data_IF_050448163189
#
_entry.id   IF_050448163189
#
_cell.length_a   1.000
_cell.length_b   1.000
_cell.length_c   1.000
_cell.angle_alpha   90.00
_cell.angle_beta   90.00
_cell.angle_gamma   90.00
#
_symmetry.space_group_name_H-M   'P 1'
#
loop_
_entity.id
_entity.type
_entity.pdbx_description
1 polymer ?
#
# COMPACT_ATOMS: atom_id res chain seq x y z
N UNK A 1 16.45 -56.37 -4.59
CA UNK A 1 15.61 -55.79 -3.52
C UNK A 1 16.12 -54.55 -3.79
N UNK A 2 15.28 -53.28 -3.22
CA UNK A 2 15.13 -52.78 -2.81
C UNK A 2 15.87 -51.27 -3.61
N UNK A 3 15.53 -50.55 -4.64
CA UNK A 3 16.08 -49.38 -4.70
C UNK A 3 14.86 -48.52 -3.57
N UNK A 4 15.57 -47.65 -2.97
CA UNK A 4 14.97 -46.63 -2.15
C UNK A 4 14.83 -45.51 -2.87
N UNK A 5 13.93 -45.61 -3.47
CA UNK A 5 14.11 -43.67 -4.27
C UNK A 5 13.42 -42.65 -3.24
N UNK A 6 14.71 -42.07 -2.96
CA UNK A 6 14.07 -41.09 -1.45
C UNK A 6 13.43 -40.08 -2.80
N UNK A 7 12.85 -39.62 -2.58
CA UNK A 7 11.66 -38.98 -2.81
C UNK A 7 11.60 -37.49 -1.81
N UNK A 8 12.67 -36.70 -2.21
CA UNK A 8 12.69 -35.41 -1.21
C UNK A 8 11.51 -34.80 -1.11
N UNK A 9 10.45 -34.70 -0.26
CA UNK A 9 9.40 -33.76 -0.17
C UNK A 9 9.74 -32.07 0.10
N UNK A 10 9.97 -31.44 -1.06
CA UNK A 10 9.90 -29.81 -1.54
C UNK A 10 8.88 -29.17 -0.39
N UNK A 11 8.98 -29.11 1.09
CA UNK A 11 7.80 -28.36 1.78
C UNK A 11 8.62 -26.84 1.49
N UNK A 12 7.91 -26.09 0.59
CA UNK A 12 7.85 -24.79 0.27
C UNK A 12 7.21 -24.07 1.64
N UNK A 13 8.80 -23.11 2.08
CA UNK A 13 8.07 -22.64 3.21
C UNK A 13 7.61 -21.21 3.08
N UNK A 14 6.34 -21.44 2.53
CA UNK A 14 5.39 -20.20 2.82
C UNK A 14 5.35 -18.95 3.38
N UNK A 15 6.08 -17.92 3.09
CA UNK A 15 6.54 -16.89 4.22
C UNK A 15 5.49 -15.91 3.83
N UNK A 16 4.41 -16.20 4.93
CA UNK A 16 3.22 -15.25 5.47
C UNK A 16 3.44 -13.78 5.87
N UNK A 17 3.64 -13.00 4.74
CA UNK A 17 3.69 -11.71 5.62
C UNK A 17 2.18 -11.17 5.12
N UNK A 18 2.05 -9.83 6.30
CA UNK A 18 0.68 -9.20 6.00
C UNK A 18 0.52 -8.64 4.66
N UNK A 19 -0.60 -8.47 4.28
CA UNK A 19 -1.01 -7.94 3.13
C UNK A 19 -1.03 -6.42 3.07
N UNK A 20 -0.90 -5.48 1.83
CA UNK A 20 -0.89 -4.24 2.13
C UNK A 20 -2.41 -3.73 3.00
N UNK A 21 -3.45 -4.66 2.39
CA UNK A 21 -5.06 -4.33 2.74
C UNK A 21 -4.98 -4.74 4.71
N UNK A 22 -4.04 -5.40 5.07
CA UNK A 22 -4.08 -6.33 6.36
C UNK A 22 -3.73 -4.97 7.22
N UNK A 23 -2.33 -4.42 6.67
CA UNK A 23 -1.57 -3.27 6.98
C UNK A 23 -2.76 -1.96 7.21
N UNK A 24 -3.45 -1.34 6.03
CA UNK A 24 -4.12 -0.42 6.19
C UNK A 24 -5.31 -0.92 6.98
N UNK A 25 -6.04 -2.47 7.61
CA UNK A 25 -6.80 -2.31 8.70
C UNK A 25 -6.22 -1.90 10.09
N UNK A 26 -5.31 -2.93 10.53
CA UNK A 26 -4.54 -2.63 11.42
C UNK A 26 -4.04 -1.49 11.76
N UNK A 27 -3.45 -0.39 10.78
CA UNK A 27 -2.78 0.76 11.16
C UNK A 27 -3.68 1.94 10.53
N UNK A 28 -5.14 2.03 11.06
CA UNK A 28 -6.11 2.72 11.27
C UNK A 28 -6.17 3.36 9.64
N UNK A 29 -5.67 3.33 8.83
CA UNK A 29 -6.06 4.42 7.04
C UNK A 29 -6.99 3.98 6.61
N UNK A 30 -7.85 3.10 7.23
CA UNK A 30 -9.62 2.98 6.72
C UNK A 30 -9.98 4.01 7.71
N UNK A 31 -10.41 4.37 7.96
CA UNK A 31 -10.48 5.40 9.33
C UNK A 31 -11.12 6.68 8.35
N UNK A 32 -10.07 7.38 7.42
CA UNK A 32 -10.22 8.40 7.10
C UNK A 32 -10.02 8.08 5.17
N UNK A 33 -9.21 6.71 4.53
CA UNK A 33 -9.09 6.30 3.37
C UNK A 33 -10.21 5.62 3.13
N UNK A 34 -10.59 5.78 1.54
CA UNK A 34 -11.47 5.00 1.03
C UNK A 34 -10.62 4.27 -0.25
N UNK A 35 -11.16 3.20 -0.84
CA UNK A 35 -10.16 2.45 -1.42
C UNK A 35 -10.55 3.84 -2.69
N UNK A 36 -11.94 4.10 -3.53
CA UNK A 36 -11.96 4.25 -4.67
C UNK A 36 -13.20 6.18 -4.51
N UNK A 37 -13.56 6.26 -3.30
CA UNK A 37 -14.47 7.12 -3.21
C UNK A 37 -14.05 8.33 -2.19
N UNK A 38 -14.16 9.53 -2.09
CA UNK A 38 -13.74 10.29 -1.33
C UNK A 38 -14.35 10.51 0.07
N UNK A 39 -13.39 10.85 1.07
CA UNK A 39 -14.07 10.77 2.31
C UNK A 39 -12.91 11.39 3.28
N UNK A 40 -12.73 11.96 4.37
CA UNK A 40 -12.02 12.62 5.62
C UNK A 40 -10.79 13.09 4.79
N UNK A 41 -9.84 12.10 3.88
CA UNK A 41 -8.72 11.96 3.06
C UNK A 41 -9.21 11.41 1.27
N UNK A 42 -8.07 11.94 1.29
CA UNK A 42 -8.32 11.36 -0.38
C UNK A 42 -7.96 9.79 -0.79
N UNK A 43 -8.89 9.66 -1.95
CA UNK A 43 -9.01 8.00 -2.06
C UNK A 43 -7.91 7.12 -2.38
N UNK A 44 -7.21 6.20 -2.08
CA UNK A 44 -6.26 5.28 -2.00
C UNK A 44 -5.85 5.16 -3.80
N UNK A 45 -7.19 4.95 -4.55
CA UNK A 45 -6.57 4.72 -5.74
C UNK A 45 -6.40 6.51 -6.44
N UNK A 46 -7.13 7.71 -6.22
CA UNK A 46 -6.99 9.48 -5.96
C UNK A 46 -5.51 9.50 -5.58
N UNK A 47 -4.51 8.75 -4.86
CA UNK A 47 -3.39 8.96 -4.31
C UNK A 47 -2.37 8.08 -5.00
N UNK A 48 -2.55 7.49 -5.42
CA UNK A 48 -1.85 6.23 -6.94
C UNK A 48 -1.89 7.36 -7.95
N UNK A 49 -2.86 7.47 -8.34
CA UNK A 49 -2.96 8.16 -9.80
C UNK A 49 -1.96 9.77 -9.70
N UNK A 50 -2.49 10.15 -8.14
CA UNK A 50 -1.86 11.59 -8.48
C UNK A 50 -0.20 11.27 -8.35
N UNK A 51 0.53 10.61 -7.19
CA UNK A 51 1.74 10.07 -7.52
C UNK A 51 2.48 9.84 -8.36
N UNK A 52 1.68 9.11 -9.24
CA UNK A 52 1.94 8.38 -10.48
C UNK A 52 2.16 9.18 -11.24
N UNK A 53 1.06 10.29 -11.65
CA UNK A 53 1.12 11.47 -12.73
C UNK A 53 2.29 12.14 -12.01
N UNK A 54 2.54 12.60 -10.98
CA UNK A 54 3.95 13.87 -10.69
C UNK A 54 5.35 12.98 -10.33
N UNK A 55 5.09 11.64 -10.32
CA UNK A 55 6.90 11.07 -10.65
C UNK A 55 6.27 9.67 -11.39
N UNK A 56 6.18 9.94 -12.81
CA UNK A 56 5.96 8.51 -13.09
C UNK A 56 7.13 7.65 -13.01
N UNK A 57 8.96 7.36 -12.56
CA UNK A 57 9.85 7.09 -12.58
C UNK A 57 9.61 6.25 -10.92
N UNK A 58 9.43 7.37 -10.08
CA UNK A 58 9.25 6.79 -8.65
C UNK A 58 8.26 7.30 -8.03
N UNK A 59 7.05 6.60 -8.18
CA UNK A 59 6.09 7.01 -7.41
C UNK A 59 5.67 6.77 -6.08
N UNK A 60 6.75 6.06 -5.20
CA UNK A 60 6.70 5.50 -4.08
C UNK A 60 7.33 6.30 -2.59
N UNK A 61 8.02 6.89 -3.63
CA UNK A 61 9.03 7.92 -2.54
C UNK A 61 8.29 9.05 -1.72
N UNK A 62 7.60 9.51 -2.22
CA UNK A 62 6.47 10.69 -1.90
C UNK A 62 5.52 9.85 -0.74
N UNK A 63 5.17 8.98 -0.95
CA UNK A 63 3.51 7.84 -0.23
C UNK A 63 4.51 7.59 0.85
N UNK A 64 5.84 6.89 0.58
CA UNK A 64 6.61 6.49 2.09
C UNK A 64 6.72 7.77 3.12
N UNK A 65 7.32 8.52 2.42
CA UNK A 65 7.73 9.60 3.01
C UNK A 65 5.93 10.42 3.78
N UNK A 66 5.20 10.60 3.53
CA UNK A 66 3.74 11.01 3.64
C UNK A 66 3.75 10.30 4.91
N UNK A 67 3.60 8.47 4.92
CA UNK A 67 3.26 7.49 5.91
C UNK A 67 4.08 7.59 7.24
N UNK A 68 5.80 7.58 7.05
CA UNK A 68 6.68 7.62 7.93
C UNK A 68 6.29 9.13 8.90
N UNK A 69 6.40 10.16 8.34
CA UNK A 69 6.21 11.47 8.68
C UNK A 69 5.02 12.83 8.88
N UNK A 70 3.94 12.02 8.26
CA UNK A 70 2.77 12.61 8.21
C UNK A 70 2.75 13.56 7.13
N UNK A 71 1.72 14.45 7.04
CA UNK A 71 1.57 15.51 5.84
C UNK A 71 0.51 16.67 6.41
N UNK A 72 1.02 17.73 6.12
CA UNK A 72 -0.75 18.83 6.20
C UNK A 72 -1.13 19.40 4.80
N UNK A 73 -2.15 19.38 4.63
CA UNK A 73 -2.77 20.25 3.16
C UNK A 73 -1.88 20.26 2.07
N UNK A 74 -1.45 18.28 1.64
CA UNK A 74 -1.25 18.35 0.68
C UNK A 74 -1.59 18.21 -0.86
N UNK A 75 -2.80 17.98 -0.58
CA UNK A 75 -4.06 18.10 -1.94
C UNK A 75 -5.23 18.90 -1.60
N UNK A 76 -4.97 19.81 -2.66
CA UNK A 76 -5.94 21.10 -2.49
C UNK A 76 -7.39 21.28 -2.09
N UNK A 77 -7.85 19.86 -2.37
CA UNK A 77 -9.38 19.48 -1.83
C UNK A 77 -9.31 18.87 -0.25
N UNK A 78 -8.22 18.82 0.48
CA UNK A 78 -7.89 18.40 1.93
C UNK A 78 -6.93 19.36 2.39
N UNK A 79 -6.97 20.82 1.84
CA UNK A 79 -6.03 21.37 2.35
C UNK A 79 -5.64 21.56 3.85
N UNK A 80 -6.77 21.56 4.52
CA UNK A 80 -7.37 21.68 5.97
C UNK A 80 -7.15 20.62 6.96
N UNK A 81 -6.61 19.37 6.14
CA UNK A 81 -6.26 17.93 6.70
C UNK A 81 -4.99 17.64 7.13
N UNK A 82 -4.46 16.95 8.22
CA UNK A 82 -3.14 16.34 8.60
C UNK A 82 -3.52 15.07 8.85
N UNK A 83 -2.28 14.77 7.74
CA UNK A 83 -2.42 13.01 8.09
C UNK A 83 -1.27 12.80 9.43
N UNK A 84 -1.48 11.91 10.49
CA UNK A 84 -0.73 11.61 11.58
C UNK A 84 0.54 10.67 11.35
N UNK A 85 1.74 11.05 11.76
CA UNK A 85 2.87 9.81 11.39
C UNK A 85 2.11 8.91 11.56
N UNK A 86 2.86 7.44 11.15
CA UNK A 86 2.88 6.29 11.56
C UNK A 86 4.32 5.73 11.97
N UNK A 87 5.10 6.03 13.30
CA UNK A 87 6.36 5.60 13.60
C UNK A 87 6.18 3.96 14.48
N UNK A 88 4.91 3.53 14.27
CA UNK A 88 4.79 2.05 14.71
C UNK A 88 4.69 1.15 13.46
N UNK A 89 4.85 1.80 12.24
CA UNK A 89 5.27 0.86 10.74
C UNK A 89 6.60 0.60 10.42
N UNK A 90 6.99 -0.78 10.40
CA UNK A 90 8.36 -0.98 10.07
C UNK A 90 8.48 -0.52 8.37
N UNK A 91 9.51 -0.17 7.88
CA UNK A 91 10.45 0.15 6.28
C UNK A 91 9.54 -1.01 5.34
N UNK A 92 9.63 -2.03 5.88
CA UNK A 92 8.69 -3.57 5.17
C UNK A 92 6.90 -3.32 5.10
N UNK A 93 6.58 -2.91 6.29
CA UNK A 93 5.50 -2.72 5.99
C UNK A 93 4.84 -1.16 5.17
N UNK A 94 5.60 -0.64 5.11
CA UNK A 94 5.02 0.59 4.55
C UNK A 94 5.55 0.85 3.34
N UNK A 95 6.63 0.18 2.67
CA UNK A 95 6.61 -0.50 1.81
C UNK A 95 5.94 -1.66 1.01
N UNK A 96 5.11 -2.18 1.68
CA UNK A 96 4.06 -3.60 1.26
C UNK A 96 2.83 -2.60 1.11
N UNK A 97 2.70 -1.38 2.16
CA UNK A 97 1.20 -1.19 1.56
C UNK A 97 1.25 0.13 0.68
N UNK A 98 2.59 0.57 0.01
CA UNK A 98 2.48 1.57 -0.79
C UNK A 98 2.30 0.76 -2.10
N UNK A 99 3.10 -0.73 -1.98
CA UNK A 99 2.94 -1.38 -2.92
C UNK A 99 1.47 -1.77 -3.74
N UNK A 100 0.60 -2.31 -2.52
CA UNK A 100 -0.46 -2.73 -2.54
C UNK A 100 -1.58 -1.35 -3.17
N UNK A 101 -1.58 -0.35 -2.81
CA UNK A 101 -2.28 0.94 -3.47
C UNK A 101 -1.42 1.37 -4.74
N UNK A 102 -0.49 1.11 -5.18
CA UNK A 102 -0.31 1.30 -6.24
C UNK A 102 -0.88 0.27 -7.26
N UNK A 103 -0.57 -0.79 -6.94
CA UNK A 103 -1.27 -2.28 -7.47
C UNK A 103 -2.81 -2.04 -7.85
N UNK A 104 -3.29 -1.97 -7.06
CA UNK A 104 -5.09 -1.71 -6.61
C UNK A 104 -5.16 -0.12 -7.56
N UNK A 105 -4.54 0.46 -7.82
CA UNK A 105 -5.01 1.05 -8.88
C UNK A 105 -4.53 0.94 -10.36
N UNK A 106 -3.50 0.10 -10.67
CA UNK A 106 -3.42 -0.43 -11.80
C UNK A 106 -4.63 -1.74 -12.21
N UNK A 107 -4.94 -2.46 -10.89
CA UNK A 107 -5.77 -3.05 -11.26
C UNK A 107 -7.42 -2.96 -11.31
N UNK A 108 -7.21 -1.12 -11.05
CA UNK A 108 -8.75 -0.94 -11.16
C UNK A 108 -8.80 -0.69 -13.14
N UNK A 109 -7.77 0.53 -13.09
CA UNK A 109 -7.55 0.83 -14.34
C UNK A 109 -7.71 -0.50 -15.69
N UNK A 110 -7.12 -1.28 -15.16
CA UNK A 110 -7.32 -2.94 -16.19
C UNK A 110 -8.59 -3.31 -16.29
N UNK A 111 -10.10 -3.09 -15.78
CA UNK A 111 -10.98 -3.56 -14.96
C UNK A 111 -12.26 -2.03 -15.50
N UNK A 112 -11.65 -1.71 -15.57
CA UNK A 112 -12.43 -0.27 -15.54
C UNK A 112 -12.52 1.03 -16.62
N UNK A 113 -11.93 0.11 -17.33
CA UNK A 113 -11.47 1.12 -18.88
C UNK A 113 -12.91 0.92 -20.02
#
# INVERSE_FOLDING_TARGET
MKKIVLLMLLLGVVVYGSTGEEIAKKSDCLHCHAMDKRSIAPAFLGIARHNIRLNPKDPRSKMIHVIKYGSHGEYRHYKSKTMPPHPNLSDKEINTLVSWILDSYKDYMAHNQ
#
